data_IF_427061554203
#
_entry.id   IF_427061554203
#
_cell.length_a   1.000
_cell.length_b   1.000
_cell.length_c   1.000
_cell.angle_alpha   90.00
_cell.angle_beta   90.00
_cell.angle_gamma   90.00
#
_symmetry.space_group_name_H-M   'P 1'
#
loop_
_entity.id
_entity.type
_entity.pdbx_description
1 polymer ?
#
# COMPACT_ATOMS: atom_id res chain seq x y z
N UNK A 1 20.88 5.28 5.59
CA UNK A 1 21.25 3.97 4.87
C UNK A 1 20.67 2.74 4.83
N UNK A 2 21.34 1.88 3.55
CA UNK A 2 20.80 0.65 3.58
C UNK A 2 21.47 -0.60 2.97
N UNK A 3 21.22 -1.50 2.74
CA UNK A 3 22.33 -2.84 2.84
C UNK A 3 21.54 -3.87 2.23
N UNK A 4 22.27 -4.57 1.77
CA UNK A 4 21.99 -5.84 1.58
C UNK A 4 22.11 -7.11 2.44
N UNK A 5 21.02 -7.80 2.39
CA UNK A 5 21.40 -9.34 3.31
C UNK A 5 21.76 -10.60 2.34
N UNK A 6 22.66 -10.69 2.73
CA UNK A 6 23.24 -12.20 2.15
C UNK A 6 22.77 -13.25 2.48
N UNK A 7 22.33 -14.74 2.30
CA UNK A 7 22.63 -15.64 2.98
C UNK A 7 24.28 -16.58 2.96
N UNK A 8 24.33 -17.77 3.41
CA UNK A 8 25.94 -18.29 3.82
C UNK A 8 26.45 -18.82 2.12
N UNK A 9 25.26 -18.77 1.28
CA UNK A 9 25.43 -19.14 -0.07
C UNK A 9 25.86 -17.93 -1.03
N UNK A 10 26.11 -16.40 -0.62
CA UNK A 10 26.50 -15.44 -1.15
C UNK A 10 24.85 -15.07 -1.95
N UNK A 11 23.66 -14.99 -2.30
CA UNK A 11 22.63 -15.44 -2.96
C UNK A 11 21.48 -14.14 -1.70
N UNK A 12 21.14 -12.54 -1.94
CA UNK A 12 20.45 -12.02 -1.90
C UNK A 12 19.00 -12.14 -1.52
N UNK A 13 19.13 -12.31 -0.10
CA UNK A 13 17.84 -12.89 0.83
C UNK A 13 17.23 -11.50 1.39
N UNK A 14 17.49 -10.41 1.43
CA UNK A 14 16.71 -9.05 1.57
C UNK A 14 17.59 -8.03 1.46
N UNK A 15 16.75 -7.04 1.56
CA UNK A 15 16.87 -5.70 1.81
C UNK A 15 17.45 -4.57 3.00
N UNK A 16 18.41 -4.41 3.61
CA UNK A 16 18.11 -3.20 4.98
C UNK A 16 17.58 -2.02 4.53
N UNK A 17 16.61 -1.41 4.88
CA UNK A 17 16.16 -0.05 5.01
C UNK A 17 16.09 0.68 6.48
N UNK A 18 17.04 1.26 6.58
CA UNK A 18 16.83 2.28 7.31
C UNK A 18 16.01 3.57 7.63
N UNK A 19 15.27 3.36 8.23
CA UNK A 19 14.69 4.52 8.79
C UNK A 19 15.28 5.43 10.07
N UNK A 20 15.78 6.35 9.98
CA UNK A 20 16.35 7.11 11.45
C UNK A 20 15.15 8.18 11.96
N UNK A 21 14.74 8.10 12.64
CA UNK A 21 13.86 8.83 13.07
C UNK A 21 14.47 9.25 15.05
N UNK A 22 14.31 11.13 14.98
CA UNK A 22 15.21 10.96 15.94
C UNK A 22 14.99 10.24 17.39
N UNK A 23 14.44 9.51 18.15
CA UNK A 23 14.41 9.07 19.02
C UNK A 23 14.09 7.56 18.74
N UNK A 24 14.51 6.46 17.68
CA UNK A 24 14.69 4.94 17.51
C UNK A 24 15.07 4.51 16.18
N UNK A 25 16.32 4.18 15.79
CA UNK A 25 16.69 3.53 15.06
C UNK A 25 16.16 1.71 14.48
N UNK A 26 15.01 2.38 13.93
CA UNK A 26 14.32 1.24 13.47
C UNK A 26 14.69 0.33 11.77
N UNK A 27 15.32 -0.75 12.18
CA UNK A 27 15.86 -1.69 10.96
C UNK A 27 14.99 -2.52 10.52
N UNK A 28 14.48 -2.30 9.15
CA UNK A 28 13.53 -3.02 8.19
C UNK A 28 14.59 -3.64 7.39
N UNK A 29 14.26 -5.01 7.29
CA UNK A 29 14.36 -5.76 6.28
C UNK A 29 13.14 -6.02 5.48
N UNK A 30 13.59 -6.31 4.09
CA UNK A 30 12.35 -6.46 2.96
C UNK A 30 12.86 -7.81 2.24
N UNK A 31 12.13 -8.94 2.61
CA UNK A 31 12.33 -10.33 2.38
C UNK A 31 12.92 -10.17 0.46
N UNK A 32 13.66 -10.58 0.03
CA UNK A 32 13.58 -10.74 -1.56
C UNK A 32 13.33 -11.36 -2.24
N UNK A 33 12.16 -12.24 -1.72
CA UNK A 33 10.85 -12.91 -2.22
C UNK A 33 9.63 -12.00 -2.70
N UNK A 34 9.82 -11.01 -1.74
CA UNK A 34 8.54 -9.90 -1.92
C UNK A 34 8.86 -9.30 -3.00
N UNK A 35 10.38 -8.85 -3.01
CA UNK A 35 10.65 -7.51 -4.21
C UNK A 35 10.86 -8.33 -5.25
N UNK A 36 10.79 -9.89 -5.42
CA UNK A 36 11.26 -10.66 -6.48
C UNK A 36 10.51 -10.17 -7.80
N UNK A 37 8.83 -10.44 -7.68
CA UNK A 37 7.49 -10.19 -8.71
C UNK A 37 8.28 -8.46 -9.01
N UNK A 38 8.29 -7.69 -8.40
CA UNK A 38 8.19 -6.07 -8.65
C UNK A 38 9.62 -5.99 -9.50
N UNK A 39 10.86 -6.68 -8.77
CA UNK A 39 11.80 -6.37 -9.85
C UNK A 39 12.16 -6.83 -11.33
N UNK A 40 10.79 -8.42 -11.55
CA UNK A 40 10.67 -8.88 -12.53
C UNK A 40 10.21 -7.95 -13.74
N UNK A 41 8.89 -7.32 -13.11
CA UNK A 41 8.38 -6.57 -13.89
C UNK A 41 9.03 -5.14 -14.17
N UNK A 42 9.65 -4.80 -13.34
CA UNK A 42 10.91 -2.84 -13.74
C UNK A 42 11.77 -4.01 -14.58
N UNK A 43 12.11 -5.22 -14.71
CA UNK A 43 13.41 -5.30 -15.56
C UNK A 43 13.07 -5.88 -16.71
N UNK A 44 11.59 -6.40 -16.88
CA UNK A 44 11.12 -6.74 -18.33
C UNK A 44 10.13 -5.75 -18.85
N UNK A 45 10.00 -4.64 -18.43
CA UNK A 45 9.96 -3.34 -18.99
C UNK A 45 7.96 -3.55 -18.78
N UNK A 46 7.37 -4.01 -18.07
CA UNK A 46 6.01 -4.32 -17.60
C UNK A 46 5.71 -2.93 -16.28
N UNK A 47 4.58 -2.02 -17.30
CA UNK A 47 3.93 -0.98 -16.77
C UNK A 47 3.29 -1.38 -15.46
N UNK A 48 3.56 -1.17 -14.27
CA UNK A 48 3.38 -1.47 -12.60
C UNK A 48 1.79 -0.40 -13.03
N UNK A 49 0.76 -1.25 -12.61
CA UNK A 49 -0.73 -1.08 -12.20
C UNK A 49 -0.40 0.13 -10.87
N UNK A 50 -0.97 1.21 -10.85
CA UNK A 50 -0.76 2.29 -10.29
C UNK A 50 -2.19 3.45 -10.24
N UNK A 51 -2.33 3.36 -8.82
CA UNK A 51 -3.48 4.59 -8.81
C UNK A 51 -3.11 5.71 -7.60
N UNK A 52 -1.72 5.86 -7.25
CA UNK A 52 -1.55 7.48 -6.33
C UNK A 52 -1.90 7.43 -5.12
N UNK A 53 -1.56 6.57 -4.22
CA UNK A 53 -2.04 5.77 -2.79
C UNK A 53 -0.22 6.37 -2.44
N UNK A 54 0.20 6.81 -1.42
CA UNK A 54 0.75 6.48 -0.61
C UNK A 54 -0.22 6.18 1.06
N UNK A 55 0.90 5.12 1.65
CA UNK A 55 -0.44 4.83 2.86
C UNK A 55 0.15 3.43 3.62
N UNK A 56 0.12 3.57 4.87
CA UNK A 56 0.78 2.47 6.18
C UNK A 56 -0.11 1.65 6.34
N UNK A 57 0.09 -0.04 6.86
CA UNK A 57 -0.43 -0.50 7.01
C UNK A 57 -0.78 -0.24 8.65
N UNK A 58 -2.58 -0.76 9.31
CA UNK A 58 -2.80 -0.51 10.42
C UNK A 58 -2.71 -1.75 10.95
N UNK A 59 -1.89 -2.29 11.94
CA UNK A 59 -1.72 -3.31 12.60
C UNK A 59 -2.80 -3.92 13.06
N UNK A 60 -3.26 -5.36 13.38
CA UNK A 60 -3.83 -5.65 14.43
C UNK A 60 -4.08 -4.68 15.93
N UNK A 61 -3.05 -4.76 16.42
CA UNK A 61 -2.74 -4.02 18.24
C UNK A 61 -3.04 -2.27 17.71
N UNK A 62 -2.59 -1.78 16.90
CA UNK A 62 -3.60 -0.51 16.35
C UNK A 62 -5.20 -0.61 16.50
N UNK A 63 -5.83 -1.30 15.54
CA UNK A 63 -6.89 -1.42 15.58
C UNK A 63 -7.98 -1.50 16.77
N UNK A 64 -7.09 -2.37 17.47
CA UNK A 64 -7.79 -2.70 18.96
C UNK A 64 -7.48 -1.80 19.79
N UNK A 65 -6.39 -0.96 19.56
CA UNK A 65 -5.97 -0.15 21.15
C UNK A 65 -6.76 1.09 21.10
N UNK A 66 -6.66 1.51 19.14
CA UNK A 66 -7.06 3.11 18.81
C UNK A 66 -8.60 2.86 18.39
N UNK A 67 -9.49 1.60 18.08
CA UNK A 67 -11.07 1.75 17.74
C UNK A 67 -10.81 1.62 16.56
N UNK A 68 -9.82 1.59 15.51
CA UNK A 68 -9.77 1.91 14.07
C UNK A 68 -10.00 0.90 13.54
N UNK A 69 -10.57 0.86 12.32
CA UNK A 69 -10.76 -0.16 10.98
C UNK A 69 -9.58 -0.74 10.86
N UNK A 70 -9.53 -2.10 10.46
CA UNK A 70 -8.18 -2.68 10.05
C UNK A 70 -8.14 -1.96 8.26
N UNK A 71 -7.26 -1.44 7.71
CA UNK A 71 -6.81 -1.76 6.53
C UNK A 71 -5.36 -1.00 6.13
N UNK A 72 -5.20 -0.09 5.33
CA UNK A 72 -4.13 0.78 4.61
C UNK A 72 -4.90 1.54 5.50
N UNK A 73 -3.87 3.15 5.89
CA UNK A 73 -4.40 4.32 6.23
C UNK A 73 -3.42 4.62 5.02
N UNK A 74 -4.26 6.24 4.61
CA UNK A 74 -4.24 6.93 3.00
C UNK A 74 -3.01 8.00 3.99
N UNK A 75 -1.80 7.86 3.98
CA UNK A 75 -1.03 9.16 4.63
C UNK A 75 -1.24 10.35 3.58
N UNK A 76 -0.80 9.89 2.23
CA UNK A 76 -1.16 10.48 1.16
C UNK A 76 -1.58 10.33 -0.12
N UNK A 77 -2.35 11.05 -1.13
CA UNK A 77 -2.70 11.02 -2.29
C UNK A 77 -2.04 11.95 -3.52
N UNK A 78 -1.27 11.15 -4.61
CA UNK A 78 -0.23 10.98 -5.14
C UNK A 78 -1.24 12.72 -5.91
N UNK A 79 -1.11 14.24 -6.34
CA UNK A 79 -1.35 14.87 -7.25
C UNK A 79 -1.89 14.49 -8.43
N UNK A 80 -2.70 14.54 -9.32
CA UNK A 80 -3.05 14.35 -10.78
C UNK A 80 -3.66 12.86 -10.91
N UNK A 81 -3.35 11.86 -9.54
CA UNK A 81 -3.29 10.70 -9.72
C UNK A 81 -5.13 9.91 -9.53
N UNK A 82 -4.86 9.09 -10.22
CA UNK A 82 -6.57 8.25 -10.32
C UNK A 82 -7.41 8.45 -9.37
N UNK A 83 -6.36 8.20 -7.96
CA UNK A 83 -6.60 7.92 -6.28
C UNK A 83 -6.98 9.82 -6.18
N UNK A 84 -6.72 10.51 -6.59
CA UNK A 84 -7.06 12.13 -6.06
C UNK A 84 -8.85 11.91 -7.14
N UNK A 85 -8.19 11.58 -8.47
CA UNK A 85 -10.04 11.99 -9.76
C UNK A 85 -11.06 11.56 -9.11
N UNK A 86 -10.56 9.82 -8.22
CA UNK A 86 -11.65 9.26 -7.84
C UNK A 86 -12.67 9.89 -5.77
N UNK A 87 -11.57 10.78 -5.84
CA UNK A 87 -11.81 11.43 -4.55
C UNK A 87 -11.33 10.43 -3.31
N UNK A 88 -10.41 10.01 -3.45
CA UNK A 88 -9.75 9.69 -1.78
C UNK A 88 -8.77 10.44 -1.26
N UNK A 89 -9.14 10.28 -0.20
CA UNK A 89 -8.86 11.44 0.53
C UNK A 89 -7.92 11.41 1.79
N UNK A 90 -6.38 11.70 1.77
CA UNK A 90 -5.92 11.89 3.17
C UNK A 90 -6.38 11.26 4.46
N UNK A 91 -6.11 10.63 4.91
CA UNK A 91 -6.91 9.70 6.41
C UNK A 91 -7.92 9.09 6.09
N UNK A 92 -8.29 8.42 4.80
CA UNK A 92 -8.82 7.78 4.99
C UNK A 92 -8.68 6.06 4.89
N UNK A 93 -9.17 4.94 5.34
CA UNK A 93 -8.37 3.39 5.53
C UNK A 93 -8.62 2.86 4.29
N UNK A 94 -8.03 2.26 3.00
CA UNK A 94 -8.35 1.52 2.40
C UNK A 94 -8.69 -0.24 3.26
N UNK A 95 -9.91 -0.64 2.38
CA UNK A 95 -10.09 -2.14 3.38
C UNK A 95 -10.35 -2.89 1.93
N UNK A 96 -10.95 -2.90 0.96
CA UNK A 96 -11.19 -3.19 -0.09
C UNK A 96 -10.67 -2.73 -1.58
N UNK A 97 -10.34 -3.78 -2.50
CA UNK A 97 -10.65 -3.20 -3.87
C UNK A 97 -10.60 -4.42 -4.35
N UNK A 98 -11.42 -3.72 -5.05
CA UNK A 98 -12.15 -4.64 -6.77
C UNK A 98 -13.15 -5.84 -6.12
N UNK A 99 -13.66 -5.83 -4.70
CA UNK A 99 -13.91 -7.11 -4.10
C UNK A 99 -13.62 -7.46 -2.89
N UNK A 100 -12.43 -7.59 -2.91
CA UNK A 100 -11.20 -8.25 -2.20
C UNK A 100 -10.48 -7.34 -0.75
N UNK A 101 -10.65 -8.06 0.14
CA UNK A 101 -10.57 -7.29 1.26
C UNK A 101 -8.56 -7.18 1.49
N UNK A 102 -8.27 -5.71 1.94
CA UNK A 102 -7.32 -5.35 2.15
C UNK A 102 -6.89 -5.38 3.26
N UNK A 103 -5.65 -6.12 4.30
CA UNK A 103 -5.65 -6.06 5.42
C UNK A 103 -4.32 -5.45 5.64
N UNK A 104 -3.62 -5.27 4.42
CA UNK A 104 -2.27 -4.70 4.35
C UNK A 104 -1.49 -4.26 3.60
N UNK A 105 -0.84 -3.19 3.33
CA UNK A 105 0.37 -2.58 1.96
C UNK A 105 0.70 -3.93 1.03
N UNK A 106 1.42 -4.89 1.20
CA UNK A 106 1.18 -5.59 0.92
C UNK A 106 0.39 -6.76 0.22
N UNK A 107 -1.03 -6.36 0.61
CA UNK A 107 -1.86 -7.18 0.09
C UNK A 107 -2.87 -6.16 -0.72
N UNK A 108 -2.70 -5.05 -0.62
CA UNK A 108 -3.07 -3.82 -1.47
C UNK A 108 -2.41 -4.13 -2.95
N UNK A 109 -0.78 -3.91 -2.78
CA UNK A 109 0.13 -4.16 -3.75
C UNK A 109 -0.64 -4.91 -4.83
N UNK A 110 -0.24 -6.41 -3.81
CA UNK A 110 -0.31 -7.47 -4.85
C UNK A 110 -1.94 -7.64 -5.34
N UNK A 111 -3.17 -6.74 -5.01
CA UNK A 111 -4.51 -7.16 -5.53
C UNK A 111 -4.29 -5.68 -6.67
N UNK A 112 -3.66 -4.75 -6.25
CA UNK A 112 -3.45 -3.91 -7.37
C UNK A 112 -3.03 -4.45 -8.53
N UNK A 113 -1.86 -5.13 -8.41
CA UNK A 113 -0.64 -5.64 -9.70
C UNK A 113 -1.51 -6.85 -10.25
N UNK A 114 -2.71 -7.08 -9.76
CA UNK A 114 -3.77 -8.11 -10.37
C UNK A 114 -4.57 -7.64 -11.57
N UNK A 115 -4.74 -6.26 -11.73
CA UNK A 115 -5.88 -5.42 -12.19
C UNK A 115 -5.32 -5.20 -13.28
N UNK A 116 -6.38 -5.18 -14.37
CA UNK A 116 -5.83 -4.87 -15.65
C UNK A 116 -5.88 -3.20 -16.01
N UNK A 117 -4.92 -2.86 -16.75
CA UNK A 117 -5.08 -1.68 -16.67
C UNK A 117 -6.06 -1.07 -18.03
N UNK A 118 -5.95 0.02 -17.37
CA UNK A 118 -7.46 0.61 -18.12
C UNK A 118 -8.70 0.71 -17.28
N UNK A 119 -8.59 -0.17 -17.03
CA UNK A 119 -10.16 -0.72 -16.03
C UNK A 119 -10.74 0.03 -14.90
N UNK A 120 -11.65 0.41 -14.64
CA UNK A 120 -12.18 0.99 -13.81
C UNK A 120 -12.79 -0.18 -12.50
N UNK A 121 -12.31 -0.08 -11.52
CA UNK A 121 -12.16 -0.87 -10.67
C UNK A 121 -12.95 -0.17 -8.95
N UNK A 122 -13.81 -0.80 -8.51
CA UNK A 122 -14.33 -0.33 -6.95
C UNK A 122 -12.88 0.13 -6.04
N UNK A 123 -13.33 0.52 -4.94
CA UNK A 123 -12.08 1.13 -3.88
C UNK A 123 -13.44 1.48 -2.98
N UNK A 124 -13.02 0.99 -1.88
CA UNK A 124 -13.56 1.02 -0.09
C UNK A 124 -12.70 1.10 0.50
N UNK A 125 -13.43 2.72 1.11
CA UNK A 125 -12.70 2.78 2.69
C UNK A 125 -13.27 3.74 3.43
N UNK A 126 -12.64 3.20 4.71
CA UNK A 126 -13.19 3.64 5.54
C UNK A 126 -12.95 5.57 6.05
N UNK A 127 -14.22 5.98 5.91
CA UNK A 127 -13.58 7.60 6.18
C UNK A 127 -13.96 8.26 7.62
N UNK A 128 -13.74 9.06 8.14
CA UNK A 128 -14.28 9.63 9.55
C UNK A 128 -14.81 11.01 8.84
N UNK A 129 -16.31 10.46 9.77
CA UNK A 129 -16.84 11.31 9.52
C UNK A 129 -16.91 12.71 10.94
N UNK A 130 -17.51 14.05 10.49
CA UNK A 130 -16.94 14.90 11.71
C UNK A 130 -17.73 14.51 13.01
N UNK A 131 -18.44 13.66 13.45
CA UNK A 131 -18.80 13.50 14.59
C UNK A 131 -17.79 11.94 15.24
N UNK A 132 -16.69 11.44 14.70
CA UNK A 132 -15.49 10.70 14.89
C UNK A 132 -15.89 9.10 14.00
N UNK A 133 -17.16 8.91 13.69
CA UNK A 133 -17.63 8.06 13.28
C UNK A 133 -16.99 7.77 11.91
N UNK A 134 -16.52 6.22 11.54
CA UNK A 134 -16.18 5.76 10.41
C UNK A 134 -17.16 4.94 9.44
N UNK A 135 -17.12 5.82 8.22
CA UNK A 135 -18.33 5.26 7.18
C UNK A 135 -17.68 4.59 6.46
N UNK A 136 -18.53 3.60 5.78
CA UNK A 136 -17.89 2.86 4.57
C UNK A 136 -18.25 3.49 2.87
N UNK A 137 -17.24 4.01 2.09
CA UNK A 137 -17.41 4.76 1.05
C UNK A 137 -16.93 4.42 -0.07
N UNK A 138 -17.75 4.43 -1.00
CA UNK A 138 -17.37 3.42 -2.29
C UNK A 138 -17.09 4.23 -3.36
N UNK A 139 -16.04 4.10 -4.09
CA UNK A 139 -14.56 4.78 -5.13
C UNK A 139 -15.20 3.93 -6.13
N UNK A 140 -14.52 4.95 -7.51
CA UNK A 140 -14.35 4.23 -8.46
C UNK A 140 -13.13 4.88 -9.78
N UNK A 141 -12.27 4.07 -9.33
CA UNK A 141 -10.79 4.34 -9.67
C UNK A 141 -10.38 3.51 -10.93
N UNK A 142 -10.10 4.52 -12.02
CA UNK A 142 -9.25 4.34 -13.08
C UNK A 142 -7.73 3.55 -12.82
N UNK A 143 -7.63 2.40 -13.32
CA UNK A 143 -6.00 1.29 -13.34
C UNK A 143 -5.29 2.53 -14.22
N UNK A 144 -4.63 3.00 -14.21
CA UNK A 144 -3.44 3.61 -14.88
C UNK A 144 -2.33 2.56 -14.51
N UNK A 145 -1.33 2.91 -15.62
CA UNK A 145 0.12 2.39 -15.35
C UNK A 145 1.45 3.66 -15.16
N UNK A 146 2.14 3.38 -14.49
CA UNK A 146 2.82 4.04 -13.95
C UNK A 146 4.81 4.19 -15.04
#
# INVERSE_FOLDING_TARGET
>A
GGGILLNMSGEVVGIICSQENENSSVIRAVEAAQLRPLLEGMANGEDICYIGIQGTTISKYQSENLDIPRGVYVDAVEEDSPAMTAGVQNADIVHALNGKEISSMNRYSAILQSLVKGSRVKLEVYRKNPYGTYVNVELNVLIKEK
#
